data_IF_649052432107
#
_entry.id   IF_649052432107
#
_cell.length_a   1.000
_cell.length_b   1.000
_cell.length_c   1.000
_cell.angle_alpha   90.00
_cell.angle_beta   90.00
_cell.angle_gamma   90.00
#
_symmetry.space_group_name_H-M   'P 1'
#
loop_
_entity.id
_entity.type
_entity.pdbx_description
1 polymer ?
#
# COMPACT_ATOMS: atom_id res chain seq x y z
N UNK A 1 -19.15 5.61 -0.95
CA UNK A 1 -17.57 4.97 -0.93
C UNK A 1 -16.60 5.68 -0.03
N UNK A 2 -16.20 4.54 0.78
CA UNK A 2 -14.96 5.33 1.92
C UNK A 2 -13.91 5.73 1.75
N UNK A 3 -13.44 6.86 1.43
CA UNK A 3 -12.20 7.24 0.97
C UNK A 3 -10.97 7.25 1.91
N UNK A 4 -9.88 6.33 1.52
CA UNK A 4 -9.00 6.14 2.53
C UNK A 4 -7.63 6.84 2.16
N UNK A 5 -6.84 6.95 3.05
CA UNK A 5 -5.22 7.32 2.58
C UNK A 5 -4.40 5.98 3.48
N UNK A 6 -3.49 4.88 2.81
CA UNK A 6 -3.38 4.25 3.79
C UNK A 6 -1.79 4.93 3.78
N UNK A 7 -1.56 4.17 5.74
CA UNK A 7 -0.02 4.44 5.56
C UNK A 7 0.72 3.59 4.95
N UNK A 8 2.09 4.56 5.38
CA UNK A 8 3.10 3.08 4.53
C UNK A 8 3.20 1.61 5.20
N UNK A 9 3.21 1.95 6.38
CA UNK A 9 3.12 0.44 7.30
C UNK A 9 1.93 -0.59 7.47
N UNK A 10 0.95 -0.08 7.01
CA UNK A 10 -0.36 -1.42 6.30
C UNK A 10 -0.02 -1.64 5.36
N UNK A 11 0.44 -0.82 4.43
CA UNK A 11 1.22 -2.09 3.01
C UNK A 11 2.49 -3.11 3.71
N UNK A 12 3.63 -2.80 3.92
CA UNK A 12 4.47 -3.45 4.86
C UNK A 12 3.97 -4.55 5.72
N UNK A 13 2.80 -4.28 6.52
CA UNK A 13 1.93 -4.90 7.63
C UNK A 13 1.44 -5.91 6.84
N UNK A 14 0.68 -5.55 5.42
CA UNK A 14 0.25 -6.70 4.49
C UNK A 14 1.10 -7.60 3.64
N UNK A 15 2.20 -7.18 3.77
CA UNK A 15 3.17 -8.66 2.91
C UNK A 15 4.10 -9.40 4.49
N UNK A 16 4.12 -8.68 5.01
CA UNK A 16 4.54 -9.24 6.41
C UNK A 16 4.15 -10.53 6.99
N UNK A 17 2.18 -10.40 7.06
CA UNK A 17 1.93 -11.25 7.49
C UNK A 17 0.13 -11.50 6.89
N UNK A 18 -0.90 -12.12 8.09
CA UNK A 18 -2.21 -11.83 6.97
C UNK A 18 -2.96 -11.48 8.58
N UNK A 19 -2.79 -10.28 8.36
CA UNK A 19 -3.73 -9.29 9.93
C UNK A 19 -4.46 -8.18 9.42
N UNK A 20 -4.87 -7.39 9.95
CA UNK A 20 -6.11 -5.84 9.63
C UNK A 20 -5.48 -5.40 8.48
N UNK A 21 -4.26 -5.05 8.65
CA UNK A 21 -3.70 -4.53 7.48
C UNK A 21 -4.05 -4.86 5.91
N UNK A 22 -3.97 -6.41 5.85
CA UNK A 22 -4.36 -7.46 5.20
C UNK A 22 -5.97 -7.13 4.53
N UNK A 23 -6.79 -7.30 5.42
CA UNK A 23 -7.84 -7.11 5.03
C UNK A 23 -8.40 -5.45 4.47
N UNK A 24 -7.37 -4.37 5.14
CA UNK A 24 -7.75 -3.36 4.39
C UNK A 24 -7.65 -3.62 2.76
N UNK A 25 -6.06 -3.73 2.46
CA UNK A 25 -5.65 -3.96 1.38
C UNK A 25 -6.57 -4.74 -0.17
N UNK A 26 -6.85 -5.75 0.68
CA UNK A 26 -8.00 -6.52 0.10
C UNK A 26 -9.43 -5.88 -0.04
N UNK A 27 -9.97 -4.94 1.12
CA UNK A 27 -10.92 -3.93 0.49
C UNK A 27 -10.71 -3.17 -0.29
N UNK A 28 -9.90 -2.40 -0.55
CA UNK A 28 -9.23 -1.20 -1.65
C UNK A 28 -9.26 -2.39 -3.14
N UNK A 29 -9.05 -3.76 -3.30
CA UNK A 29 -8.46 -4.28 -3.85
C UNK A 29 -9.92 -4.66 -4.80
N UNK A 30 -10.93 -5.11 -3.87
CA UNK A 30 -12.61 -5.54 -4.17
C UNK A 30 -13.50 -4.18 -4.28
N UNK A 31 -13.04 -3.22 -4.51
CA UNK A 31 -13.60 -1.59 -4.38
C UNK A 31 -14.95 -1.35 -3.29
N UNK A 32 -14.09 -2.11 -2.16
CA UNK A 32 -15.22 -1.63 -0.85
C UNK A 32 -14.90 -0.07 -0.34
N UNK A 33 -12.95 -0.21 -0.21
CA UNK A 33 -12.42 1.35 0.12
C UNK A 33 -12.06 1.96 -1.32
N UNK A 34 -11.68 2.89 -1.15
CA UNK A 34 -11.68 4.37 -2.10
C UNK A 34 -9.81 4.51 -2.13
N UNK A 35 -8.91 4.08 -2.26
CA UNK A 35 -7.67 4.55 -1.68
C UNK A 35 -7.09 5.95 -2.41
N UNK A 36 -6.64 6.75 -1.61
CA UNK A 36 -6.12 7.94 -2.36
C UNK A 36 -4.49 8.29 -2.16
N UNK A 37 -3.89 8.50 -3.10
CA UNK A 37 -2.41 8.64 -3.03
C UNK A 37 -2.29 9.76 -3.45
N UNK A 38 -0.76 10.42 -3.28
CA UNK A 38 -0.02 11.79 -3.49
C UNK A 38 1.28 11.22 -4.22
N UNK A 39 1.76 11.97 -5.11
CA UNK A 39 2.84 11.87 -5.69
C UNK A 39 4.57 11.35 -4.56
N UNK A 40 4.04 12.26 -3.44
CA UNK A 40 5.05 11.64 -2.26
C UNK A 40 4.53 10.32 -1.82
N UNK A 41 3.46 9.96 -1.48
CA UNK A 41 3.22 8.84 -1.18
C UNK A 41 3.65 8.05 -2.20
N UNK A 42 3.77 7.75 -3.23
CA UNK A 42 3.72 7.54 -4.65
C UNK A 42 5.06 6.38 -4.23
N UNK A 43 6.23 7.70 -4.17
CA UNK A 43 7.58 7.81 -4.22
C UNK A 43 8.02 6.91 -3.01
N UNK A 44 6.98 7.11 -1.82
CA UNK A 44 7.86 6.79 -0.43
C UNK A 44 6.99 5.49 -0.23
N UNK A 45 6.10 4.56 -1.00
CA UNK A 45 5.51 3.31 -1.08
C UNK A 45 6.62 2.66 -1.80
N UNK A 46 7.02 3.17 -2.95
CA UNK A 46 8.24 2.96 -4.08
C UNK A 46 9.37 2.50 -3.36
N UNK A 47 10.07 3.42 -2.66
CA UNK A 47 11.38 3.42 -1.83
C UNK A 47 11.39 2.31 -1.00
N UNK A 48 10.02 2.44 0.24
CA UNK A 48 9.95 1.79 1.64
C UNK A 48 9.72 0.07 0.85
N UNK A 49 9.23 -0.43 0.00
CA UNK A 49 8.46 -1.91 -0.19
C UNK A 49 9.63 -2.71 -1.24
N UNK A 50 10.85 -1.73 -1.64
CA UNK A 50 11.88 -2.00 -2.49
C UNK A 50 12.62 -2.20 -1.05
N UNK A 51 12.91 -2.21 0.19
CA UNK A 51 14.13 -2.39 1.03
C UNK A 51 13.83 -3.71 1.36
N UNK A 52 15.00 -4.27 1.65
CA UNK A 52 15.15 -5.67 2.46
C UNK A 52 14.42 -5.37 3.57
N UNK A 53 15.49 -4.72 4.81
CA UNK A 53 15.16 -4.84 6.45
C UNK A 53 14.00 -5.10 6.55
N UNK A 54 12.72 -4.35 6.51
CA UNK A 54 11.10 -4.34 6.74
C UNK A 54 10.61 -5.73 6.60
N UNK A 55 11.81 -6.22 5.72
CA UNK A 55 10.78 -7.78 4.91
C UNK A 55 11.39 -8.88 5.09
N UNK A 56 12.66 -8.78 5.99
CA UNK A 56 13.55 -9.81 6.21
C UNK A 56 12.72 -11.26 6.59
N UNK A 57 11.69 -11.33 7.09
CA UNK A 57 10.61 -12.43 7.74
C UNK A 57 9.41 -12.18 6.80
N UNK A 58 9.02 -11.53 5.87
CA UNK A 58 7.54 -11.41 5.38
C UNK A 58 7.55 -12.68 4.41
N UNK A 59 5.90 -12.43 4.69
CA UNK A 59 5.70 -14.12 3.97
C UNK A 59 5.70 -13.34 2.58
N UNK A 60 5.90 -12.07 2.02
CA UNK A 60 5.73 -12.06 0.68
C UNK A 60 7.32 -11.85 0.20
N UNK A 61 7.86 -11.86 -1.25
CA UNK A 61 9.09 -11.96 -1.52
C UNK A 61 8.85 -10.53 -2.62
N UNK A 62 10.04 -9.95 -2.69
CA UNK A 62 10.59 -8.72 -3.71
C UNK A 62 9.35 -8.49 -4.91
N UNK A 63 9.05 -9.43 -5.81
CA UNK A 63 8.24 -9.61 -6.88
C UNK A 63 6.76 -9.74 -6.50
N UNK A 64 6.14 -10.44 -5.50
CA UNK A 64 5.45 -10.18 -4.73
C UNK A 64 4.49 -9.21 -3.75
N UNK A 65 5.95 -8.45 -3.27
CA UNK A 65 5.47 -7.03 -3.15
C UNK A 65 5.07 -6.00 -3.68
N UNK A 66 5.48 -6.04 -5.09
CA UNK A 66 5.67 -5.37 -6.32
C UNK A 66 4.57 -5.66 -7.13
N UNK A 67 4.01 -6.61 -6.87
CA UNK A 67 2.44 -7.21 -7.80
C UNK A 67 1.88 -6.63 -7.15
N UNK A 68 1.77 -7.05 -5.49
CA UNK A 68 0.61 -6.19 -4.49
C UNK A 68 0.85 -4.62 -4.76
N UNK A 69 1.70 -3.46 -4.94
CA UNK A 69 2.05 -2.31 -4.99
C UNK A 69 1.19 -1.85 -6.19
N UNK A 70 1.54 -2.80 -7.06
CA UNK A 70 1.02 -2.41 -8.51
C UNK A 70 -0.96 -2.52 -8.36
N UNK A 71 -1.39 -3.80 -7.86
CA UNK A 71 -2.39 -3.69 -7.63
C UNK A 71 -3.43 -2.57 -7.38
N UNK A 72 -2.39 -2.62 -5.96
CA UNK A 72 -3.26 -1.35 -5.14
C UNK A 72 -2.94 -0.24 -6.15
N UNK A 73 -2.11 0.14 -6.41
CA UNK A 73 -1.86 1.38 -7.03
C UNK A 73 -3.20 1.58 -8.59
N UNK A 74 -3.59 0.21 -8.71
CA UNK A 74 -4.58 0.66 -10.25
C UNK A 74 -5.80 0.80 -9.57
N UNK A 75 -5.84 1.00 -8.32
CA UNK A 75 -7.31 0.98 -7.14
C UNK A 75 -7.01 2.84 -6.72
N UNK A 76 -5.74 3.08 -7.19
CA UNK A 76 -6.01 4.37 -6.36
C UNK A 76 -6.59 5.66 -7.27
N UNK A 77 -6.80 6.87 -6.33
CA UNK A 77 -7.14 8.03 -7.13
C UNK A 77 -5.73 8.61 -6.69
N UNK A 78 -5.16 9.36 -8.11
CA UNK A 78 -4.22 10.55 -7.48
C UNK A 78 -4.62 11.57 -6.94
N UNK A 79 -4.10 12.50 -5.91
CA UNK A 79 -4.43 13.75 -5.16
C UNK A 79 -3.48 14.57 -5.44
N UNK A 80 -3.97 16.05 -5.52
CA UNK A 80 -3.12 16.85 -4.86
C UNK A 80 -3.05 17.18 -3.45
N UNK A 81 -1.91 17.32 -2.83
CA UNK A 81 -1.98 17.90 -1.47
C UNK A 81 -1.41 19.33 -1.57
N UNK A 82 -2.16 19.97 -0.56
CA UNK A 82 -1.79 21.27 -0.01
C UNK A 82 -1.12 21.76 1.10
N UNK A 83 0.11 21.99 1.30
CA UNK A 83 -0.05 22.45 3.12
C UNK A 83 -0.17 23.50 3.22
N UNK A 84 -0.84 24.46 4.29
CA UNK A 84 -1.03 25.48 4.73
C UNK A 84 0.19 26.16 5.83
#
# INVERSE_FOLDING_TARGET
MIRIVADTNVLVSACIGQGPASKVIEACLIGRLMPMLSLALYLEYEDVMNRAAPFQRARFDLHQRNDLLDAFFSRCTLVDIHYR
#
